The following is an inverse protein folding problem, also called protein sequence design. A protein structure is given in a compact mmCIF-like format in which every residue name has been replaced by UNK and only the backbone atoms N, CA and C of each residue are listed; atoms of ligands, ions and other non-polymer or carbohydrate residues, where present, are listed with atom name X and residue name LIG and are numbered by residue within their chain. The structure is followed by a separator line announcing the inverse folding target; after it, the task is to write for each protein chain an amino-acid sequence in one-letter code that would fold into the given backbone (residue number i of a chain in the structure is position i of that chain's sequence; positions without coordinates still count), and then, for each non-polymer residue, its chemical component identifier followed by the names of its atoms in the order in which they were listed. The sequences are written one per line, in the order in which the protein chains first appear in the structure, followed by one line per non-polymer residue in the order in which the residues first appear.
data_IF_984980299108
#
_entry.id   IF_984980299108
#
_cell.length_a   1.000
_cell.length_b   1.000
_cell.length_c   1.000
_cell.angle_alpha   90.00
_cell.angle_beta   90.00
_cell.angle_gamma   90.00
#
_symmetry.space_group_name_H-M   'P 1'
#
loop_
_entity.id
_entity.type
_entity.pdbx_description
1 polymer ?
#
# COMPACT_ATOMS: atom_id res chain seq x y z
N UNK A 1 32.82 34.88 -8.98
CA UNK A 1 31.70 33.55 -8.25
C UNK A 1 31.07 32.91 -9.35
N UNK A 2 31.22 31.82 -9.55
CA UNK A 2 30.81 31.03 -10.55
C UNK A 2 29.31 30.60 -10.57
N UNK A 3 28.73 31.00 -11.45
CA UNK A 3 26.78 30.29 -11.63
C UNK A 3 26.54 29.07 -11.51
N UNK A 4 26.88 28.32 -10.39
CA UNK A 4 26.99 26.74 -10.26
C UNK A 4 25.72 26.61 -11.15
N UNK A 5 25.97 25.49 -12.19
CA UNK A 5 24.58 25.08 -13.25
C UNK A 5 23.45 24.44 -12.22
N UNK A 6 22.21 25.04 -11.95
CA UNK A 6 21.34 24.88 -11.53
C UNK A 6 20.36 23.88 -12.72
N UNK A 7 21.17 22.53 -12.86
CA UNK A 7 19.91 21.87 -13.48
C UNK A 7 18.96 21.88 -12.99
N UNK A 8 17.98 22.03 -14.31
CA UNK A 8 16.46 21.73 -13.67
C UNK A 8 15.95 20.48 -13.11
N UNK A 9 15.74 20.49 -11.94
CA UNK A 9 15.00 19.60 -10.86
C UNK A 9 14.07 18.55 -12.19
N UNK A 10 14.25 17.67 -12.15
CA UNK A 10 13.25 16.61 -12.83
C UNK A 10 11.67 16.77 -12.52
N UNK A 11 11.12 16.80 -13.33
CA UNK A 11 9.72 17.34 -12.67
C UNK A 11 9.17 15.87 -11.81
N UNK A 12 8.64 16.56 -10.98
CA UNK A 12 8.05 15.66 -10.08
C UNK A 12 7.05 14.85 -9.93
N UNK A 13 7.21 12.79 -10.11
CA UNK A 13 6.47 12.13 -10.75
C UNK A 13 5.36 11.19 -9.26
N UNK A 14 4.91 10.51 -9.35
CA UNK A 14 4.40 9.81 -8.55
C UNK A 14 5.43 8.77 -8.54
N UNK A 15 5.23 8.40 -7.15
CA UNK A 15 5.87 6.72 -6.38
C UNK A 15 4.97 5.72 -5.41
N UNK A 16 4.88 4.77 -5.51
CA UNK A 16 4.40 3.71 -4.63
C UNK A 16 5.57 2.77 -3.58
N UNK A 17 5.35 3.41 -2.52
CA UNK A 17 6.47 2.23 -1.74
C UNK A 17 5.88 1.97 -0.37
N UNK A 18 6.34 0.72 -0.21
CA UNK A 18 5.94 -0.05 0.78
C UNK A 18 6.90 0.23 2.60
N UNK A 19 5.79 0.92 3.20
CA UNK A 19 6.42 1.51 4.54
C UNK A 19 7.44 0.48 5.36
N UNK A 20 8.70 1.02 5.53
CA UNK A 20 9.63 0.56 6.76
C UNK A 20 10.25 1.09 7.32
N UNK A 21 9.88 2.15 7.73
CA UNK A 21 10.99 2.85 8.90
C UNK A 21 9.65 3.80 9.51
N UNK A 22 9.67 4.27 10.87
CA UNK A 22 9.06 5.25 11.77
C UNK A 22 8.75 6.96 11.17
N UNK A 23 10.06 6.77 10.26
CA UNK A 23 9.20 8.09 9.40
C UNK A 23 8.56 8.01 8.41
N UNK A 24 8.35 6.97 7.39
CA UNK A 24 7.61 6.66 6.66
C UNK A 24 6.31 6.51 7.64
N UNK A 25 6.05 6.08 8.63
CA UNK A 25 4.72 5.91 9.35
C UNK A 25 4.51 6.65 9.91
N UNK A 26 4.88 7.77 10.04
CA UNK A 26 4.36 9.10 10.33
C UNK A 26 4.17 9.94 9.10
N UNK A 27 4.60 9.69 8.46
CA UNK A 27 4.49 10.67 7.02
C UNK A 27 2.54 9.62 6.68
N UNK A 28 2.48 8.06 7.03
CA UNK A 28 1.51 7.86 6.52
C UNK A 28 0.35 8.40 7.30
N UNK A 29 0.68 8.54 8.93
CA UNK A 29 0.11 8.89 9.89
C UNK A 29 -0.32 10.55 9.49
N UNK A 30 0.00 11.52 8.81
CA UNK A 30 -0.10 12.40 8.65
C UNK A 30 -1.22 12.94 7.46
N UNK A 31 -0.70 11.86 6.14
CA UNK A 31 -1.58 11.82 5.58
C UNK A 31 -3.23 11.34 5.20
N UNK A 32 -2.87 10.61 6.58
CA UNK A 32 -4.28 10.19 7.13
C UNK A 32 -5.26 11.10 7.42
N UNK A 33 -4.46 11.87 9.24
CA UNK A 33 -5.10 12.98 9.76
C UNK A 33 -5.42 14.08 8.90
N UNK A 34 -4.89 14.38 7.87
CA UNK A 34 -5.14 15.22 6.68
C UNK A 34 -6.65 15.42 5.99
N UNK A 35 -6.78 13.59 5.28
CA UNK A 35 -7.94 13.43 4.83
C UNK A 35 -9.22 12.57 5.61
N UNK A 36 -8.69 12.23 6.11
CA UNK A 36 -9.89 11.57 7.45
C UNK A 36 -10.54 12.34 8.42
N UNK A 37 -9.40 12.94 9.28
CA UNK A 37 -10.08 13.68 10.19
C UNK A 37 -9.90 15.30 9.88
N UNK A 38 -9.15 15.85 8.75
CA UNK A 38 -9.02 17.34 8.39
C UNK A 38 -10.12 17.66 7.05
N UNK A 39 -10.50 16.33 6.33
CA UNK A 39 -11.32 16.57 4.97
C UNK A 39 -13.16 16.02 5.88
N UNK A 40 -12.79 14.95 6.50
CA UNK A 40 -14.19 14.33 6.78
C UNK A 40 -14.69 13.87 8.00
N UNK A 41 -13.69 14.79 8.96
CA UNK A 41 -14.28 14.68 10.34
C UNK A 41 -14.77 13.66 10.95
N UNK A 42 -13.59 12.82 10.64
CA UNK A 42 -13.28 11.25 11.49
C UNK A 42 -13.17 11.60 12.67
N UNK A 43 -13.73 10.90 13.70
CA UNK A 43 -13.27 11.23 14.60
C UNK A 43 -11.14 10.68 15.28
N UNK A 44 -10.80 10.78 15.96
CA UNK A 44 -9.16 10.26 16.49
C UNK A 44 -9.46 8.72 16.38
N UNK A 45 -10.27 8.68 17.82
CA UNK A 45 -10.26 7.23 17.88
C UNK A 45 -10.66 6.33 16.52
N UNK A 46 -11.32 6.66 15.87
CA UNK A 46 -12.27 5.96 14.90
C UNK A 46 -10.68 5.62 13.84
N UNK A 47 -10.17 6.97 13.59
CA UNK A 47 -8.67 6.81 12.56
C UNK A 47 -7.82 6.37 13.32
N UNK A 48 -7.27 5.82 14.41
CA UNK A 48 -5.98 5.56 15.15
C UNK A 48 -6.79 4.36 15.69
N UNK A 49 -6.94 3.46 15.03
CA UNK A 49 -7.98 2.46 15.73
C UNK A 49 -7.16 1.06 16.37
N UNK A 50 -5.65 1.48 16.49
CA UNK A 50 -4.60 0.55 17.16
C UNK A 50 -4.11 -0.36 15.91
N UNK A 51 -4.63 -0.60 14.93
CA UNK A 51 -4.20 -1.90 13.76
C UNK A 51 -2.69 -1.26 13.34
N UNK A 52 -2.14 -0.18 13.06
CA UNK A 52 -1.10 0.25 12.88
C UNK A 52 -0.17 -0.15 12.49
N UNK A 53 -0.06 -0.88 14.23
CA UNK A 53 1.50 -1.59 14.48
C UNK A 53 1.09 -3.30 14.64
N UNK A 54 0.22 -4.01 14.43
CA UNK A 54 0.38 -4.87 14.68
C UNK A 54 -0.19 -6.06 12.95
N UNK A 55 0.74 -5.93 12.84
CA UNK A 55 1.19 -6.69 11.47
C UNK A 55 0.77 -6.13 10.09
N UNK A 56 -0.27 -4.94 10.14
CA UNK A 56 -0.20 -3.96 9.28
C UNK A 56 0.91 -3.87 8.24
N UNK A 57 0.70 -3.80 6.75
CA UNK A 57 1.53 -2.93 5.84
C UNK A 57 1.02 -2.19 5.37
N UNK A 58 1.81 -0.80 5.19
CA UNK A 58 1.14 0.44 5.19
C UNK A 58 1.73 0.69 3.78
N UNK A 59 1.15 1.08 2.35
CA UNK A 59 1.48 2.10 1.01
C UNK A 59 2.01 3.26 1.25
N UNK A 60 2.83 3.98 1.22
CA UNK A 60 2.84 5.43 0.34
C UNK A 60 2.96 5.63 -0.78
N UNK A 61 2.23 6.84 -1.30
CA UNK A 61 2.66 7.74 -2.41
C UNK A 61 2.82 8.86 -2.08
N UNK A 62 3.87 9.27 -3.26
CA UNK A 62 4.82 10.08 -2.87
C UNK A 62 4.62 10.75 -4.18
N UNK A 63 4.64 12.05 -4.04
CA UNK A 63 4.77 13.07 -5.33
C UNK A 63 5.97 13.94 -5.57
N UNK A 64 7.29 13.53 -6.11
CA UNK A 64 8.35 13.56 -5.85
C UNK A 64 9.06 13.39 -4.48
N UNK A 65 9.51 13.94 -3.31
CA UNK A 65 9.16 13.58 -2.26
C UNK A 65 8.22 14.07 -1.35
N UNK A 66 7.12 14.36 -1.90
CA UNK A 66 5.53 15.02 -0.94
C UNK A 66 4.94 13.78 -0.67
N UNK A 67 4.45 13.56 0.57
CA UNK A 67 3.36 12.25 0.81
C UNK A 67 1.88 12.42 0.67
N UNK A 68 1.73 11.65 -0.05
CA UNK A 68 0.28 12.12 -1.17
C UNK A 68 -0.74 11.36 -1.00
N UNK A 69 -0.50 10.15 -0.85
CA UNK A 69 -1.41 8.98 -0.66
C UNK A 69 -0.62 7.80 0.03
N UNK A 70 -1.82 6.88 0.51
CA UNK A 70 -1.78 5.90 1.33
C UNK A 70 -2.60 4.68 1.26
N UNK A 71 -2.31 3.60 1.52
CA UNK A 71 -3.64 2.51 1.67
C UNK A 71 -2.63 1.27 2.61
N UNK A 72 -3.84 1.36 3.76
CA UNK A 72 -3.89 0.04 4.57
C UNK A 72 -4.04 -1.14 4.27
N UNK A 73 -2.89 -2.28 4.48
CA UNK A 73 -3.62 -3.74 4.39
C UNK A 73 -3.03 -4.41 5.59
N UNK A 74 -4.32 -5.20 5.65
CA UNK A 74 -4.39 -6.13 6.64
C UNK A 74 -4.27 -7.45 6.42
N UNK A 75 -3.66 -8.62 6.68
CA UNK A 75 -3.38 -9.93 6.35
C UNK A 75 -4.29 -11.10 7.38
N UNK A 76 -5.46 -11.80 6.94
CA UNK A 76 -5.95 -12.92 7.66
C UNK A 76 -6.07 -14.19 7.17
N UNK A 77 -5.98 -14.94 7.72
CA UNK A 77 -5.56 -16.68 7.04
C UNK A 77 -6.22 -16.63 6.11
N UNK A 78 -7.07 -16.43 5.77
CA UNK A 78 -7.70 -16.56 4.17
C UNK A 78 -7.70 -15.87 2.70
N UNK A 79 -7.50 -14.17 3.39
CA UNK A 79 -8.02 -13.13 2.32
C UNK A 79 -6.85 -12.02 3.15
N UNK A 80 -6.91 -10.53 2.33
CA UNK A 80 -6.28 -9.78 2.49
C UNK A 80 -7.43 -8.57 2.72
N UNK A 81 -6.84 -7.66 3.66
CA UNK A 81 -8.33 -6.92 3.58
C UNK A 81 -7.68 -5.57 3.35
N UNK A 82 -8.01 -4.65 2.35
CA UNK A 82 -7.23 -3.33 1.97
C UNK A 82 -8.45 -2.21 2.73
N UNK A 83 -7.58 -0.79 3.94
CA UNK A 83 -8.32 -0.44 3.99
C UNK A 83 -7.60 1.04 4.01
N UNK A 84 -7.94 1.77 4.68
CA UNK A 84 -7.52 3.65 5.13
C UNK A 84 -6.95 4.18 3.50
N UNK A 85 -7.46 4.00 2.79
CA UNK A 85 -6.81 4.15 1.25
C UNK A 85 -8.14 5.56 1.22
N UNK A 86 -5.95 6.81 1.09
CA UNK A 86 -7.02 7.59 1.09
C UNK A 86 -5.71 8.52 0.06
N UNK A 87 -5.98 9.37 -0.36
CA UNK A 87 -5.35 10.88 -1.49
C UNK A 87 -5.66 12.19 -1.20
N UNK A 88 -4.82 12.81 -0.98
CA UNK A 88 -4.71 13.97 -0.27
C UNK A 88 -5.60 15.11 -1.63
N UNK A 89 -6.40 16.04 -1.25
CA UNK A 89 -7.55 16.87 -2.16
C UNK A 89 -6.94 17.34 -3.72
N UNK A 90 -5.56 17.85 -3.45
CA UNK A 90 -4.83 18.22 -4.61
C UNK A 90 -4.48 17.51 -5.90
N UNK A 91 -4.17 15.91 -5.03
CA UNK A 91 -3.96 14.97 -5.99
C UNK A 91 -5.29 14.16 -6.21
N UNK A 92 -6.39 14.46 -5.92
CA UNK A 92 -7.24 13.72 -6.25
C UNK A 92 -8.19 13.97 -8.26
N UNK A 93 -8.41 12.93 -8.64
CA UNK A 93 -8.71 13.27 -10.08
C UNK A 93 -7.42 12.54 -11.00
N UNK A 94 -6.10 12.57 -10.45
CA UNK A 94 -4.53 12.26 -11.38
C UNK A 94 -4.73 10.46 -10.74
N UNK A 95 -3.72 9.72 -11.33
CA UNK A 95 -3.40 8.63 -11.21
C UNK A 95 -2.85 7.57 -9.88
N UNK A 96 -3.09 8.77 -9.10
CA UNK A 96 -2.50 8.26 -7.27
C UNK A 96 -3.53 7.18 -6.88
N UNK A 97 -4.84 7.12 -6.73
CA UNK A 97 -5.61 6.22 -6.11
C UNK A 97 -5.45 5.05 -7.03
N UNK A 98 -5.11 4.92 -8.21
CA UNK A 98 -5.28 3.65 -9.19
C UNK A 98 -4.14 3.02 -8.71
N UNK A 99 -2.48 3.59 -8.60
CA UNK A 99 -1.19 3.57 -8.18
C UNK A 99 -1.31 2.71 -7.55
N UNK A 100 -2.20 3.22 -6.23
CA UNK A 100 -2.00 2.91 -4.56
C UNK A 100 -2.56 1.35 -4.51
N UNK A 101 -3.73 1.43 -4.98
CA UNK A 101 -4.90 0.23 -5.41
C UNK A 101 -4.17 -1.17 -6.16
N UNK A 102 -3.50 -0.53 -7.21
CA UNK A 102 -2.33 -1.76 -8.02
C UNK A 102 -1.70 -2.03 -7.29
N UNK A 103 -0.97 -1.43 -6.44
CA UNK A 103 0.16 -2.09 -5.97
C UNK A 103 0.09 -2.93 -4.86
N UNK A 104 -1.03 -2.44 -3.37
CA UNK A 104 -2.13 -3.31 -2.89
C UNK A 104 -2.42 -4.61 -3.43
N UNK A 105 -2.90 -4.91 -4.51
CA UNK A 105 -3.18 -5.88 -4.99
C UNK A 105 -2.20 -6.92 -5.66
N UNK A 106 -1.32 -6.07 -6.12
CA UNK A 106 -0.02 -6.90 -6.42
C UNK A 106 0.73 -7.23 -5.29
N UNK A 107 0.65 -6.52 -3.86
CA UNK A 107 1.38 -7.23 -3.06
C UNK A 107 0.79 -8.11 -2.12
N UNK A 108 -0.85 -8.41 -2.40
CA UNK A 108 -1.83 -8.96 -1.85
C UNK A 108 -1.61 -10.56 -2.61
N UNK A 109 -1.25 -10.19 -3.97
CA UNK A 109 -1.08 -11.43 -4.90
C UNK A 109 0.07 -12.07 -4.99
N UNK A 110 1.28 -11.00 -4.82
CA UNK A 110 2.44 -12.05 -4.18
C UNK A 110 2.85 -12.18 -2.88
N UNK A 111 2.20 -12.08 -1.58
CA UNK A 111 1.95 -13.11 -0.45
C UNK A 111 1.28 -14.36 0.06
N UNK A 112 0.88 -14.55 -1.84
CA UNK A 112 -0.09 -15.70 -2.36
C UNK A 112 -1.91 -15.36 -1.91
N UNK A 113 -2.20 -14.48 -1.40
CA UNK A 113 -3.74 -14.23 -1.04
C UNK A 113 -4.37 -14.66 -2.56
N UNK A 114 -5.32 -15.05 -2.58
CA UNK A 114 -6.51 -15.42 -3.56
C UNK A 114 -7.54 -14.53 -3.51
N UNK A 115 -8.21 -13.87 -2.12
CA UNK A 115 -9.05 -12.83 -2.11
C UNK A 115 -8.76 -11.85 -1.17
N UNK A 116 -9.29 -11.02 -1.41
CA UNK A 116 -9.21 -9.29 -1.35
C UNK A 116 -10.52 -8.34 -0.61
N UNK A 117 -10.86 -7.96 0.16
CA UNK A 117 -11.72 -7.45 0.36
C UNK A 117 -11.61 -5.76 1.15
N UNK A 118 -12.48 -4.94 1.04
CA UNK A 118 -12.58 -3.89 1.28
C UNK A 118 -13.67 -3.37 1.59
N UNK A 119 -13.74 -2.02 2.11
CA UNK A 119 -15.11 -1.00 2.46
C UNK A 119 -14.85 -0.31 1.87
N UNK A 120 -15.78 0.21 0.87
CA UNK A 120 -15.76 0.99 0.18
C UNK A 120 -16.75 1.99 0.42
N UNK A 121 -16.83 3.33 0.06
CA UNK A 121 -17.77 4.45 -0.13
C UNK A 121 -18.57 3.99 -1.39
N UNK A 122 -20.02 3.72 -1.47
CA UNK A 122 -20.91 3.60 -2.03
C UNK A 122 -20.65 4.55 -3.46
N UNK A 123 -19.99 5.93 -3.58
CA UNK A 123 -20.22 6.70 -4.33
C UNK A 123 -18.70 6.12 -5.61
N UNK A 124 -17.82 5.24 -4.62
CA UNK A 124 -17.24 4.56 -5.16
C UNK A 124 -16.58 3.61 -5.74
N UNK A 125 -17.98 2.61 -5.75
CA UNK A 125 -18.45 1.20 -6.21
C UNK A 125 -17.91 1.00 -7.43
N UNK A 126 -18.46 1.61 -8.63
CA UNK A 126 -18.21 1.63 -10.44
C UNK A 126 -17.00 1.53 -10.54
N UNK A 127 -16.06 2.44 -9.53
CA UNK A 127 -14.21 2.41 -9.77
C UNK A 127 -14.12 1.09 -9.63
N UNK A 128 -14.50 0.82 -8.32
CA UNK A 128 -13.71 -1.21 -7.65
C UNK A 128 -14.65 -2.07 -8.75
N UNK A 129 -15.59 -2.02 -9.74
CA UNK A 129 -16.19 -2.36 -10.41
C UNK A 129 -15.55 -2.27 -11.96
N UNK A 130 -14.69 -1.28 -12.26
CA UNK A 130 -14.50 -1.26 -13.67
C UNK A 130 -13.23 -1.81 -13.57
N UNK A 131 -12.16 -1.14 -12.87
CA UNK A 131 -10.70 -0.97 -12.56
C UNK A 131 -10.20 -2.57 -11.75
N UNK A 132 -10.95 -3.34 -10.94
CA UNK A 132 -10.37 -4.42 -10.09
C UNK A 132 -11.58 -5.36 -10.37
N UNK A 133 -12.53 -5.35 -10.77
CA UNK A 133 -13.76 -6.44 -11.09
C UNK A 133 -14.41 -6.91 -9.44
N UNK A 134 -14.51 -6.01 -8.98
CA UNK A 134 -14.84 -5.69 -7.62
C UNK A 134 -16.51 -6.16 -7.69
N UNK A 135 -16.86 -6.90 -6.18
CA UNK A 135 -18.00 -7.25 -6.46
C UNK A 135 -18.99 -6.85 -4.85
N UNK A 136 -19.73 -6.22 -4.76
CA UNK A 136 -20.68 -6.06 -3.35
C UNK A 136 -20.70 -7.86 -3.00
N UNK A 137 -20.19 -7.77 -1.69
CA UNK A 137 -20.18 -9.20 -0.99
C UNK A 137 -21.51 -9.64 -0.34
N UNK A 138 -21.87 -10.91 -1.60
CA UNK A 138 -23.55 -11.27 -1.30
C UNK A 138 -23.90 -11.56 0.24
N UNK A 139 -25.51 -11.00 0.32
CA UNK A 139 -25.88 -10.87 1.88
C UNK A 139 -24.93 -9.87 2.88
N UNK A 140 -24.56 -9.03 2.75
CA UNK A 140 -24.49 -8.13 3.11
C UNK A 140 -24.64 -6.83 3.13
N UNK A 141 -25.46 -5.98 3.83
CA UNK A 141 -26.21 -4.91 3.99
C UNK A 141 -25.00 -3.59 3.99
N UNK A 142 -25.25 -2.47 3.02
CA UNK A 142 -24.92 -1.89 3.56
C UNK A 142 -24.67 -1.00 4.58
N UNK A 143 -23.83 -0.41 5.03
CA UNK A 143 -23.88 0.67 6.69
C UNK A 143 -23.47 1.58 6.59
N UNK A 144 -23.38 2.01 7.42
CA UNK A 144 -23.12 4.23 7.53
C UNK A 144 -21.72 4.67 8.60
N UNK A 145 -20.81 4.74 8.43
CA UNK A 145 -19.12 5.17 9.10
C UNK A 145 -18.82 6.26 8.95
N UNK A 146 -19.34 6.85 10.21
CA UNK A 146 -19.45 8.35 10.08
C UNK A 146 -20.41 8.67 9.38
N UNK A 147 -20.64 9.84 8.60
CA UNK A 147 -21.30 10.59 7.13
C UNK A 147 -21.39 10.00 6.05
N UNK A 148 -20.59 8.43 6.44
CA UNK A 148 -20.65 7.99 4.68
C UNK A 148 -21.56 6.66 4.64
N UNK A 149 -22.49 6.73 3.49
CA UNK A 149 -22.56 5.45 3.31
C UNK A 149 -21.61 4.30 2.41
N UNK A 150 -21.34 3.13 3.50
CA UNK A 150 -20.25 1.56 2.80
C UNK A 150 -20.66 0.56 1.82
N UNK A 151 -19.93 -0.33 1.32
CA UNK A 151 -20.51 -1.41 0.59
C UNK A 151 -19.15 -2.14 0.84
N UNK A 152 -19.61 -3.66 1.58
CA UNK A 152 -18.42 -4.56 1.54
C UNK A 152 -18.05 -5.19 0.49
N UNK A 153 -17.20 -4.54 -0.37
CA UNK A 153 -16.61 -5.33 -1.44
C UNK A 153 -15.67 -6.71 -1.49
N UNK A 154 -15.33 -7.53 -2.31
CA UNK A 154 -14.58 -8.72 -2.10
C UNK A 154 -14.11 -8.55 -3.62
N UNK A 155 -13.02 -8.70 -3.70
CA UNK A 155 -11.78 -8.93 -5.02
C UNK A 155 -11.52 -10.33 -5.48
N UNK A 156 -11.09 -10.77 -6.36
CA UNK A 156 -10.73 -12.21 -6.68
C UNK A 156 -9.24 -12.00 -7.09
N UNK A 157 -8.21 -12.21 -6.63
CA UNK A 157 -6.87 -12.00 -7.09
C UNK A 157 -6.11 -13.32 -7.64
N UNK A 158 -5.43 -12.75 -9.05
CA UNK A 158 -5.07 -13.66 -10.12
C UNK A 158 -3.77 -14.58 -9.20
N UNK A 159 -3.70 -15.61 -9.49
CA UNK A 159 -2.55 -16.74 -9.11
C UNK A 159 -1.38 -16.19 -9.32
N UNK A 160 -0.06 -15.79 -8.84
CA UNK A 160 1.09 -15.65 -8.88
C UNK A 160 2.15 -16.75 -8.96
N UNK A 161 2.71 -17.01 -10.07
CA UNK A 161 4.15 -17.56 -10.40
C UNK A 161 5.08 -17.32 -9.13
N UNK A 162 5.77 -16.01 -9.38
CA UNK A 162 6.32 -15.75 -8.07
C UNK A 162 6.12 -15.09 -6.56
N UNK A 163 4.91 -15.81 -6.27
CA UNK A 163 4.24 -15.65 -4.75
C UNK A 163 4.90 -15.96 -4.35
N UNK A 164 5.10 -15.13 -2.78
CA UNK A 164 6.32 -15.79 -1.67
C UNK A 164 5.68 -16.77 -0.64
N UNK A 165 6.04 -18.14 -0.66
CA UNK A 165 5.61 -18.87 -0.27
C UNK A 165 6.39 -19.67 0.64
N UNK A 166 5.92 -20.90 1.30
CA UNK A 166 7.14 -21.75 2.03
C UNK A 166 7.77 -22.32 1.62
N UNK A 167 8.05 -22.81 0.10
CA UNK A 167 8.28 -22.83 -1.01
C UNK A 167 9.61 -21.95 -1.49
N UNK A 168 9.50 -20.76 -1.41
CA UNK A 168 10.70 -19.95 -1.57
C UNK A 168 11.99 -20.08 -1.36
N UNK A 169 13.12 -19.82 -1.82
CA UNK A 169 14.25 -19.74 -1.78
C UNK A 169 14.28 -18.74 -0.15
N UNK A 170 15.10 -19.63 0.96
CA UNK A 170 15.31 -19.16 1.94
C UNK A 170 15.18 -17.44 2.25
N UNK A 171 16.46 -16.78 0.96
CA UNK A 171 17.16 -15.56 0.72
C UNK A 171 15.54 -14.66 0.43
N UNK A 172 14.58 -15.20 -0.05
CA UNK A 172 13.70 -14.89 -0.87
C UNK A 172 12.64 -14.05 0.80
N UNK A 173 12.50 -15.08 1.81
CA UNK A 173 11.96 -14.71 2.83
C UNK A 173 12.36 -13.93 3.78
N UNK A 174 13.58 -13.63 3.76
CA UNK A 174 14.57 -12.83 4.61
C UNK A 174 14.61 -11.17 3.66
N UNK A 175 14.33 -11.14 2.47
CA UNK A 175 14.34 -9.91 1.85
C UNK A 175 12.75 -8.91 2.34
N UNK A 176 13.32 -7.71 2.71
CA UNK A 176 12.13 -6.79 3.02
C UNK A 176 11.35 -6.65 2.22
N UNK A 177 9.33 -7.01 2.90
CA UNK A 177 8.51 -6.88 2.16
C UNK A 177 7.95 -5.88 1.28
N UNK A 178 7.65 -6.77 0.45
CA UNK A 178 7.68 -5.83 -1.36
C UNK A 178 9.05 -5.77 -2.55
N UNK A 179 10.02 -5.88 -2.07
CA UNK A 179 11.67 -5.99 -2.54
C UNK A 179 12.02 -7.94 -2.72
N UNK A 180 10.95 -8.54 -2.59
CA UNK A 180 11.52 -9.68 -3.19
C UNK A 180 12.09 -9.86 -4.67
N UNK A 181 11.83 -8.81 -5.52
CA UNK A 181 12.75 -9.42 -6.50
C UNK A 181 14.40 -8.92 -6.43
N UNK A 182 15.02 -7.98 -5.56
CA UNK A 182 16.11 -7.38 -5.00
C UNK A 182 17.25 -8.35 -4.07
N UNK A 183 18.11 -8.50 -4.40
CA UNK A 183 18.93 -8.94 -3.32
C UNK A 183 18.85 -7.69 -1.70
N UNK A 184 18.99 -8.63 -0.88
CA UNK A 184 18.76 -8.17 0.48
C UNK A 184 20.11 -7.98 0.95
N UNK A 185 20.39 -7.46 2.02
CA UNK A 185 21.66 -6.95 3.00
C UNK A 185 22.41 -8.23 3.33
N UNK A 186 21.66 -9.92 3.59
CA UNK A 186 22.07 -11.12 3.93
C UNK A 186 22.92 -11.30 2.77
N UNK A 187 22.61 -10.98 1.90
CA UNK A 187 22.94 -11.68 0.36
C UNK A 187 24.25 -11.37 -0.27
N UNK A 188 24.21 -10.04 -0.35
CA UNK A 188 25.12 -9.02 -0.74
C UNK A 188 26.44 -8.56 -0.24
N UNK A 189 25.94 -9.03 1.59
CA UNK A 189 27.20 -9.77 2.02
C UNK A 189 27.98 -11.04 2.34
N UNK A 190 27.18 -12.32 2.47
CA UNK A 190 27.55 -13.09 1.74
C UNK A 190 28.20 -12.92 0.26
N UNK A 191 27.97 -12.76 -0.26
CA UNK A 191 28.69 -12.35 -1.64
C UNK A 191 30.05 -12.33 -1.64
N UNK A 192 30.01 -10.96 -0.91
CA UNK A 192 31.33 -10.15 -0.70
C UNK A 192 32.12 -11.00 0.14
N UNK A 193 31.63 -11.51 1.49
CA UNK A 193 32.51 -13.16 2.19
C UNK A 193 33.20 -13.97 0.84
N UNK A 194 32.51 -14.40 0.47
CA UNK A 194 32.82 -15.66 -0.83
C UNK A 194 33.63 -14.91 -1.46
N UNK A 195 33.43 -13.76 -1.81
CA UNK A 195 34.79 -13.59 -2.72
C UNK A 195 36.15 -13.01 -2.00
N UNK A 196 35.98 -12.44 -0.91
CA UNK A 196 37.51 -12.18 0.27
C UNK A 196 37.81 -13.65 0.42
N UNK A 197 37.13 -14.98 0.80
CA UNK A 197 37.52 -16.34 0.98
C UNK A 197 38.52 -16.50 -0.31
N UNK A 198 38.38 -16.13 -1.52
CA UNK A 198 38.66 -17.09 -2.82
C UNK A 198 39.56 -16.14 -3.45
N UNK A 199 40.02 -14.77 -3.03
CA UNK A 199 40.83 -14.32 -3.27
C UNK A 199 42.14 -14.44 -2.31
#
# INVERSE_FOLDING_TARGET
MSRADLQPAAAPVYAVRVVRSLNDLLQVQAVRALVYMGDQACPYDEEFDGNDLTGATHLLLTYGSEPVGVVRMRWFAEFAKMERLAVRREHRGGPGLLMLSRAAFDLAARKGYRKLMGHAQVRGEAFWKRYFRGRPRPGRPRFSFSDFDYVEMEFELEPRADAVGLDSDPFVLLRPEGDWDRPGVLERRAGAARRSLAA
#
